data_IF_830730803888
#
_entry.id   IF_830730803888
#
_cell.length_a   1.000
_cell.length_b   1.000
_cell.length_c   1.000
_cell.angle_alpha   90.00
_cell.angle_beta   90.00
_cell.angle_gamma   90.00
#
_symmetry.space_group_name_H-M   'P 1'
#
loop_
_entity.id
_entity.type
_entity.pdbx_description
1 polymer ?
#
# COMPACT_ATOMS: atom_id res chain seq x y z
N UNK A 1 29.22 12.00 8.60
CA UNK A 1 28.41 12.62 7.65
C UNK A 1 26.82 11.85 8.07
N UNK A 2 25.72 12.79 7.98
CA UNK A 2 24.73 12.66 8.15
C UNK A 2 23.69 12.90 7.07
N UNK A 3 23.53 11.31 6.21
CA UNK A 3 22.56 11.54 5.06
C UNK A 3 21.45 12.01 5.72
N UNK A 4 20.78 12.92 4.78
CA UNK A 4 19.46 13.60 4.96
C UNK A 4 18.47 12.43 5.63
N UNK A 5 17.81 11.94 6.52
CA UNK A 5 16.30 11.17 6.98
C UNK A 5 15.28 11.39 5.85
N UNK A 6 15.23 10.80 5.02
CA UNK A 6 14.24 10.39 4.04
C UNK A 6 13.22 10.81 5.12
N UNK A 7 12.08 11.71 4.62
CA UNK A 7 10.99 12.45 4.64
C UNK A 7 10.70 10.84 5.62
N UNK A 8 10.09 10.91 6.74
CA UNK A 8 9.61 9.99 7.70
C UNK A 8 8.01 10.17 7.24
N UNK A 9 7.30 9.79 6.46
CA UNK A 9 5.91 9.49 6.27
C UNK A 9 5.10 8.38 6.96
N UNK A 10 4.18 9.57 7.95
CA UNK A 10 3.51 9.22 8.64
C UNK A 10 1.75 9.15 8.25
N UNK A 11 1.49 8.36 7.91
CA UNK A 11 -0.25 8.12 7.19
C UNK A 11 -1.12 7.33 8.51
N UNK A 12 -0.29 7.11 9.69
CA UNK A 12 -0.97 6.51 10.96
C UNK A 12 -2.66 7.13 11.05
N UNK A 13 -3.93 6.30 11.07
CA UNK A 13 -5.04 6.84 11.30
C UNK A 13 -5.83 7.44 10.28
N UNK A 14 -5.01 7.64 8.83
CA UNK A 14 -5.29 8.26 7.51
C UNK A 14 -5.87 7.04 6.58
N UNK A 15 -6.75 7.24 5.74
CA UNK A 15 -7.48 6.14 4.71
C UNK A 15 -7.06 6.50 3.29
N UNK A 16 -6.70 5.97 2.53
CA UNK A 16 -5.64 6.04 1.11
C UNK A 16 -6.68 5.15 0.35
N UNK A 17 -6.97 5.76 -1.20
CA UNK A 17 -7.51 4.74 -2.11
C UNK A 17 -6.30 5.12 -3.09
N UNK A 18 -6.32 3.71 -3.61
CA UNK A 18 -5.08 3.64 -4.68
C UNK A 18 -6.38 3.25 -6.11
N UNK A 19 -5.96 4.16 -7.17
CA UNK A 19 -6.86 3.27 -8.20
C UNK A 19 -5.53 2.56 -9.09
N UNK A 20 -6.11 1.39 -9.71
CA UNK A 20 -4.70 1.06 -10.06
C UNK A 20 -4.03 0.33 -9.54
N UNK A 21 -3.97 0.23 -7.98
CA UNK A 21 -3.04 -0.55 -7.14
C UNK A 21 -2.74 -2.09 -7.47
N UNK A 22 -2.96 -3.08 -8.51
CA UNK A 22 -2.80 -4.25 -8.16
C UNK A 22 -1.49 -4.82 -9.19
N UNK A 23 -0.54 -3.97 -9.95
CA UNK A 23 0.33 -3.92 -9.88
C UNK A 23 1.66 -2.91 -10.09
N UNK A 24 2.66 -2.55 -10.57
CA UNK A 24 3.65 -1.76 -10.70
C UNK A 24 3.54 -0.51 -9.84
N UNK A 25 3.73 0.57 -10.27
CA UNK A 25 3.61 1.67 -9.18
C UNK A 25 2.16 1.46 -8.33
N UNK A 26 1.38 1.51 -8.89
CA UNK A 26 0.27 1.14 -7.92
C UNK A 26 0.27 0.70 -6.67
N UNK A 27 0.79 -0.81 -6.86
CA UNK A 27 0.65 -1.88 -6.09
C UNK A 27 1.75 -1.28 -4.81
N UNK A 28 3.34 -0.79 -5.29
CA UNK A 28 4.03 -0.21 -4.56
C UNK A 28 3.61 0.63 -3.40
N UNK A 29 2.70 1.89 -4.22
CA UNK A 29 1.77 2.97 -3.39
C UNK A 29 1.14 2.41 -2.51
N UNK A 30 0.65 1.31 -2.93
CA UNK A 30 -0.45 1.13 -1.70
C UNK A 30 0.45 -0.02 -0.72
N UNK A 31 1.28 -0.41 -0.86
CA UNK A 31 2.20 -1.57 0.30
C UNK A 31 2.73 -0.13 1.33
N UNK A 32 3.69 0.73 0.32
CA UNK A 32 4.15 2.26 1.14
C UNK A 32 3.32 2.63 1.92
N UNK A 33 2.11 2.65 1.63
CA UNK A 33 1.19 3.59 2.51
C UNK A 33 0.68 2.65 3.35
N UNK A 34 0.11 1.42 3.40
CA UNK A 34 -0.26 0.42 4.35
C UNK A 34 1.05 0.55 4.94
N UNK A 35 2.27 0.48 4.82
CA UNK A 35 3.07 0.34 5.74
C UNK A 35 3.92 1.37 6.84
N UNK A 36 3.49 2.46 6.22
CA UNK A 36 3.18 4.15 6.73
C UNK A 36 1.76 4.37 7.86
N UNK A 37 1.23 3.56 8.19
CA UNK A 37 -0.45 3.05 8.77
C UNK A 37 -1.25 3.44 8.54
N UNK A 38 -1.59 3.76 6.94
CA UNK A 38 -2.61 4.11 6.66
C UNK A 38 -3.88 2.93 6.18
N UNK A 39 -4.76 3.24 6.11
CA UNK A 39 -6.43 2.26 6.06
C UNK A 39 -6.03 2.28 4.64
N UNK A 40 -6.05 1.10 4.14
CA UNK A 40 -5.56 1.34 2.12
C UNK A 40 -7.15 0.92 1.87
N UNK A 41 -7.62 1.35 0.71
CA UNK A 41 -8.67 0.82 0.00
C UNK A 41 -8.08 0.73 -1.58
N UNK A 42 -7.66 -0.35 -2.39
CA UNK A 42 -7.18 -0.76 -3.97
C UNK A 42 -8.65 -0.70 -4.94
N UNK A 43 -8.40 -0.29 -5.95
CA UNK A 43 -9.57 -0.69 -7.03
C UNK A 43 -8.40 -0.92 -8.14
N UNK A 44 -8.54 -2.23 -8.97
CA UNK A 44 -8.22 -2.35 -10.42
C UNK A 44 -8.81 -3.07 -11.33
N UNK A 45 -8.84 -3.04 -12.63
CA UNK A 45 -8.88 -4.17 -13.33
C UNK A 45 -8.70 -5.54 -13.51
N UNK A 46 -9.03 -6.77 -12.43
CA UNK A 46 -8.86 -8.52 -12.45
C UNK A 46 -8.62 -8.73 -11.48
N UNK A 47 -9.18 -9.69 -11.03
CA UNK A 47 -8.98 -10.20 -10.00
C UNK A 47 -7.90 -10.69 -9.20
N UNK A 48 -6.94 -11.78 -9.85
CA UNK A 48 -5.86 -12.01 -9.68
C UNK A 48 -4.80 -11.14 -9.23
N UNK A 49 -5.11 -9.96 -9.73
CA UNK A 49 -3.92 -8.95 -9.33
C UNK A 49 -4.48 -8.21 -8.26
N UNK A 50 -5.96 -8.00 -7.28
CA UNK A 50 -6.06 -7.96 -6.09
C UNK A 50 -5.96 -8.80 -5.42
N UNK A 51 -6.01 -10.30 -5.62
CA UNK A 51 -5.71 -11.17 -5.03
C UNK A 51 -3.99 -11.33 -4.49
N UNK A 52 -3.88 -11.15 -5.28
CA UNK A 52 -2.01 -11.16 -5.49
C UNK A 52 -1.04 -10.59 -4.23
N UNK A 53 -1.78 -8.49 -4.53
CA UNK A 53 -1.81 -7.65 -3.38
C UNK A 53 -2.16 -8.04 -2.04
N UNK A 54 -3.05 -8.61 -1.98
CA UNK A 54 -3.85 -9.27 -0.69
C UNK A 54 -3.32 -10.23 -0.40
N UNK A 55 -2.64 -11.09 -1.05
CA UNK A 55 -1.51 -12.06 0.14
C UNK A 55 -0.69 -11.58 0.41
N UNK A 56 0.01 -10.73 -0.68
CA UNK A 56 1.31 -9.99 -0.19
C UNK A 56 1.38 -9.10 1.39
N UNK A 57 0.04 -8.17 1.20
CA UNK A 57 0.18 -7.79 1.96
C UNK A 57 -0.62 -8.00 3.61
N UNK A 58 -1.18 -9.04 3.67
CA UNK A 58 -0.60 -10.16 4.52
C UNK A 58 0.08 -10.86 5.10
N UNK A 59 0.46 -11.25 4.13
CA UNK A 59 2.66 -12.02 4.77
C UNK A 59 3.09 -10.69 5.12
N UNK A 60 2.63 -9.22 5.12
CA UNK A 60 3.20 -8.17 5.66
C UNK A 60 2.64 -7.56 7.02
N UNK A 61 1.68 -7.88 7.14
CA UNK A 61 0.59 -7.84 8.39
C UNK A 61 0.35 -6.53 8.03
N UNK A 62 0.16 -6.21 7.25
CA UNK A 62 -0.51 -4.97 6.54
C UNK A 62 -1.69 -4.71 6.20
N UNK A 63 -2.89 -3.78 6.66
CA UNK A 63 -4.34 -3.69 6.22
C UNK A 63 -4.54 -3.11 5.13
N UNK A 64 -4.87 -3.72 3.85
CA UNK A 64 -5.48 -3.83 2.90
C UNK A 64 -6.79 -4.35 2.46
N UNK A 65 -7.66 -3.37 1.79
CA UNK A 65 -8.94 -3.69 1.31
C UNK A 65 -9.14 -3.54 -0.34
N UNK A 66 -9.02 -4.73 -0.88
CA UNK A 66 -8.69 -4.62 -2.35
C UNK A 66 -10.24 -5.69 -2.69
#
# INVERSE_FOLDING_TARGET
MHAPAAPSLDFTGRRVLVAGGSKGIGRAMALAFASAGARVSVCARGEPGLTALRTDAQALGLDIHT
#
